data_IF_211886857710
#
_entry.id   IF_211886857710
#
_cell.length_a   1.000
_cell.length_b   1.000
_cell.length_c   1.000
_cell.angle_alpha   90.00
_cell.angle_beta   90.00
_cell.angle_gamma   90.00
#
_symmetry.space_group_name_H-M   'P 1'
#
loop_
_entity.id
_entity.type
_entity.pdbx_description
1 polymer ?
#
# COMPACT_ATOMS: atom_id res chain seq x y z
N UNK A 1 42.06 -25.81 3.75
CA UNK A 1 40.94 -25.58 2.68
C UNK A 1 39.73 -25.66 3.16
N UNK A 2 38.69 -25.10 3.81
CA UNK A 2 37.31 -25.08 4.08
C UNK A 2 36.46 -24.93 3.03
N UNK A 3 35.96 -26.02 3.48
CA UNK A 3 34.88 -27.11 2.05
C UNK A 3 33.97 -26.11 2.06
N UNK A 4 33.78 -25.21 1.07
CA UNK A 4 32.80 -25.12 0.66
C UNK A 4 31.17 -25.55 0.54
N UNK A 5 30.27 -25.66 1.50
CA UNK A 5 29.28 -26.66 1.87
C UNK A 5 28.37 -26.25 0.43
N UNK A 6 28.55 -27.37 0.04
CA UNK A 6 27.83 -27.69 -1.62
C UNK A 6 26.77 -26.45 -1.74
N UNK A 7 26.95 -25.53 -2.04
CA UNK A 7 25.72 -24.53 -2.27
C UNK A 7 24.68 -25.08 -3.70
N UNK A 8 23.99 -25.84 -3.10
CA UNK A 8 22.88 -26.36 -3.71
C UNK A 8 21.96 -25.64 -4.23
N UNK A 9 21.52 -25.69 -5.67
CA UNK A 9 20.36 -24.75 -6.33
C UNK A 9 19.16 -24.56 -5.33
N UNK A 10 18.84 -25.63 -4.78
CA UNK A 10 18.02 -26.40 -3.25
C UNK A 10 18.10 -25.09 -1.96
N UNK A 11 18.97 -25.25 -2.04
CA UNK A 11 19.42 -24.08 -0.57
C UNK A 11 19.50 -22.53 -1.12
N UNK A 12 19.79 -22.62 -2.19
CA UNK A 12 19.73 -20.94 -2.53
C UNK A 12 18.30 -20.86 -2.77
N UNK A 13 17.72 -21.37 -3.00
CA UNK A 13 15.97 -21.09 -3.26
C UNK A 13 15.20 -20.93 -2.28
N UNK A 14 15.39 -21.80 -1.09
CA UNK A 14 15.26 -21.71 0.14
C UNK A 14 15.98 -20.41 0.93
N UNK A 15 16.57 -20.41 1.05
CA UNK A 15 17.68 -19.16 1.57
C UNK A 15 16.94 -17.71 0.31
N UNK A 16 16.40 -17.71 -0.11
CA UNK A 16 15.44 -16.57 -1.26
C UNK A 16 14.16 -16.41 -1.10
N UNK A 17 13.58 -17.65 -0.56
CA UNK A 17 12.69 -17.73 -0.44
C UNK A 17 12.31 -16.77 0.89
N UNK A 18 13.48 -17.53 2.09
CA UNK A 18 13.38 -16.68 3.59
C UNK A 18 13.06 -15.31 3.62
N UNK A 19 14.92 -14.34 2.47
CA UNK A 19 14.28 -13.34 2.24
C UNK A 19 13.61 -12.58 1.99
N UNK A 20 13.30 -13.17 1.21
CA UNK A 20 11.56 -12.55 0.14
C UNK A 20 10.12 -12.65 1.24
N UNK A 21 10.35 -13.32 2.35
CA UNK A 21 9.47 -13.56 3.23
C UNK A 21 10.01 -12.66 4.65
N UNK A 22 10.91 -11.97 4.84
CA UNK A 22 11.30 -11.46 5.61
C UNK A 22 10.70 -9.89 5.05
N UNK A 23 11.27 -9.67 3.83
CA UNK A 23 10.66 -8.20 3.37
C UNK A 23 9.57 -8.06 3.22
N UNK A 24 8.73 -9.26 2.52
CA UNK A 24 6.95 -8.55 2.81
C UNK A 24 6.19 -8.84 3.88
N UNK A 25 6.90 -8.80 5.54
CA UNK A 25 6.60 -9.09 6.68
C UNK A 25 7.19 -7.24 6.84
N UNK A 26 8.39 -6.84 6.71
CA UNK A 26 8.60 -5.71 6.89
C UNK A 26 7.79 -4.88 6.42
N UNK A 27 7.45 -5.08 4.94
CA UNK A 27 6.43 -4.35 3.85
C UNK A 27 5.10 -4.00 4.46
N UNK A 28 4.83 -5.67 4.92
CA UNK A 28 3.11 -5.53 5.48
C UNK A 28 3.15 -4.59 6.58
N UNK A 29 3.93 -4.78 7.71
CA UNK A 29 4.08 -3.61 8.83
C UNK A 29 3.91 -2.24 8.53
N UNK A 30 4.97 -1.88 7.62
CA UNK A 30 5.10 -0.38 6.71
C UNK A 30 3.48 -0.23 6.41
N UNK A 31 3.45 -1.22 5.74
CA UNK A 31 1.60 -0.65 4.94
C UNK A 31 0.88 -0.42 5.86
N UNK A 32 0.40 -1.61 6.87
CA UNK A 32 -0.72 -1.53 7.98
C UNK A 32 -1.15 -0.24 8.77
N UNK A 33 0.77 -0.09 9.09
CA UNK A 33 1.31 1.44 9.65
C UNK A 33 0.47 3.07 9.35
N UNK A 34 0.94 2.87 7.77
CA UNK A 34 0.37 3.96 7.34
C UNK A 34 -0.71 4.60 7.18
N UNK A 35 -2.03 3.90 7.46
CA UNK A 35 -3.33 4.24 7.47
C UNK A 35 -3.44 5.15 9.29
N UNK A 36 -2.43 4.40 10.29
CA UNK A 36 -2.75 4.94 11.14
C UNK A 36 -2.29 6.41 11.22
N UNK A 37 -0.75 6.55 10.52
CA UNK A 37 -0.16 7.75 10.60
C UNK A 37 -1.08 8.92 9.49
N UNK A 38 -1.52 8.42 8.77
CA UNK A 38 -2.36 9.14 7.98
C UNK A 38 -3.78 9.70 8.83
N UNK A 39 -4.24 9.06 9.48
CA UNK A 39 -5.31 9.45 10.55
C UNK A 39 -4.64 10.39 11.44
N UNK A 40 -4.05 10.03 12.32
CA UNK A 40 -2.57 10.65 13.25
C UNK A 40 -2.34 11.95 12.53
N UNK A 41 -1.83 12.16 11.14
CA UNK A 41 -1.77 13.45 10.45
C UNK A 41 -2.76 14.15 10.36
N UNK A 42 -3.51 13.93 9.71
CA UNK A 42 -5.10 14.57 8.92
C UNK A 42 -5.56 14.98 10.52
N UNK A 43 -5.89 14.50 11.35
CA UNK A 43 -6.37 14.86 12.76
C UNK A 43 -6.05 16.26 13.58
N UNK A 44 -4.26 16.03 12.97
CA UNK A 44 -3.60 17.04 13.85
C UNK A 44 -3.93 18.33 12.70
N UNK A 45 -3.95 18.32 11.39
CA UNK A 45 -3.95 19.34 10.75
C UNK A 45 -5.52 20.15 10.89
N UNK A 46 -6.24 18.75 10.87
CA UNK A 46 -7.67 19.36 11.33
C UNK A 46 -7.90 19.88 12.32
N UNK A 47 -7.47 19.77 13.90
CA UNK A 47 -7.67 20.39 15.12
C UNK A 47 -6.43 21.77 14.72
N UNK A 48 -6.00 21.86 14.63
CA UNK A 48 -4.95 22.99 14.19
C UNK A 48 -6.11 23.97 13.34
N UNK A 49 -6.63 23.72 12.22
CA UNK A 49 -7.41 24.01 11.26
C UNK A 49 -8.33 24.79 11.89
N UNK A 50 -9.21 24.01 12.95
CA UNK A 50 -10.47 24.28 13.61
C UNK A 50 -9.62 25.75 14.87
N UNK A 51 -8.87 25.55 15.59
CA UNK A 51 -8.06 25.72 16.48
C UNK A 51 -7.63 27.35 16.17
N UNK A 52 -6.88 27.71 14.83
CA UNK A 52 -6.27 28.78 14.46
C UNK A 52 -7.44 29.34 13.59
N UNK A 53 -8.40 28.85 13.30
CA UNK A 53 -9.67 29.86 11.75
C UNK A 53 -8.85 29.57 10.62
N UNK A 54 -7.76 28.54 10.37
CA UNK A 54 -6.66 29.24 9.14
C UNK A 54 -7.46 27.81 7.87
N UNK A 55 -8.79 28.24 7.34
CA UNK A 55 -8.83 27.09 6.48
C UNK A 55 -8.01 26.89 5.16
N UNK A 56 -6.59 27.59 5.17
CA UNK A 56 -5.72 27.31 4.03
C UNK A 56 -5.16 26.34 4.63
N UNK A 57 -4.90 25.77 5.67
CA UNK A 57 -3.98 24.58 6.45
C UNK A 57 -4.86 23.08 5.74
N UNK A 58 -5.70 23.16 5.41
CA UNK A 58 -6.61 22.01 5.25
C UNK A 58 -5.72 21.35 3.73
N UNK A 59 -5.29 22.44 2.63
CA UNK A 59 -4.10 22.09 1.89
C UNK A 59 -2.75 20.75 2.58
N UNK A 60 -2.72 21.14 3.70
CA UNK A 60 -1.94 19.98 3.75
C UNK A 60 -2.19 18.68 4.07
N UNK A 61 -3.68 18.08 4.28
CA UNK A 61 -3.92 16.88 3.84
C UNK A 61 -4.13 16.13 3.02
N UNK A 62 -4.12 16.80 1.71
CA UNK A 62 -4.02 16.11 0.24
C UNK A 62 -2.37 15.66 -0.24
N UNK A 63 -1.93 16.79 0.55
CA UNK A 63 -0.42 16.36 0.29
C UNK A 63 0.00 15.08 1.04
N UNK A 64 -0.15 15.19 2.07
CA UNK A 64 -0.49 13.87 3.43
C UNK A 64 -0.90 12.96 2.82
N UNK A 65 -1.78 12.47 2.27
CA UNK A 65 -2.43 11.60 1.90
C UNK A 65 -1.95 11.13 0.28
N UNK A 66 -1.56 11.80 -0.25
CA UNK A 66 -0.97 11.58 -1.26
C UNK A 66 0.72 10.40 -1.38
N UNK A 67 1.46 11.34 -0.28
CA UNK A 67 2.80 10.98 -0.08
C UNK A 67 2.60 9.12 0.10
N UNK A 68 1.48 8.90 1.67
CA UNK A 68 1.04 8.22 2.63
C UNK A 68 0.22 7.15 1.54
N UNK A 69 -0.31 7.43 0.70
CA UNK A 69 -1.35 6.48 -0.48
C UNK A 69 -0.55 6.26 -1.35
N UNK A 70 1.12 6.49 -1.70
CA UNK A 70 1.39 6.01 -2.76
C UNK A 70 2.37 5.31 -2.19
N UNK A 71 2.73 5.48 -0.91
CA UNK A 71 4.40 4.79 -0.44
C UNK A 71 3.09 3.15 -0.01
N UNK A 72 1.77 3.63 0.73
CA UNK A 72 0.85 2.12 0.89
C UNK A 72 0.72 1.63 -0.55
N UNK A 73 0.53 1.98 -1.97
CA UNK A 73 0.07 1.51 -2.88
C UNK A 73 1.56 0.87 -3.80
N UNK A 74 2.75 1.35 -3.26
CA UNK A 74 4.04 0.47 -4.11
C UNK A 74 4.23 -0.50 -2.92
N UNK A 75 4.34 -0.59 -1.78
CA UNK A 75 4.52 -1.80 -0.75
C UNK A 75 3.06 -3.18 -1.10
N UNK A 76 1.77 -2.48 -1.32
CA UNK A 76 0.94 -3.29 -1.99
C UNK A 76 1.20 -3.89 -2.85
N UNK A 77 1.59 -3.38 -3.87
CA UNK A 77 2.06 -3.91 -5.34
C UNK A 77 3.59 -4.89 -4.93
N UNK A 78 4.38 -4.67 -4.31
CA UNK A 78 5.71 -5.47 -3.84
C UNK A 78 5.06 -6.63 -2.95
N UNK A 79 4.12 -6.45 -2.15
CA UNK A 79 3.78 -7.70 -1.31
C UNK A 79 3.14 -8.37 -2.63
N UNK A 80 2.46 -8.27 -3.20
CA UNK A 80 1.68 -9.32 -4.24
C UNK A 80 2.48 -9.96 -5.33
N UNK A 81 3.78 -9.25 -5.57
CA UNK A 81 4.41 -9.10 -6.98
C UNK A 81 5.51 -10.56 -6.15
N UNK A 82 5.93 -10.37 -4.73
CA UNK A 82 6.29 -11.41 -4.14
C UNK A 82 6.04 -12.41 -3.67
N UNK A 83 4.57 -12.37 -3.56
CA UNK A 83 3.71 -13.75 -3.52
C UNK A 83 3.20 -14.30 -5.18
N UNK A 84 3.22 -13.43 -6.09
CA UNK A 84 3.55 -14.56 -7.50
C UNK A 84 4.80 -14.90 -7.87
N UNK A 85 5.93 -13.98 -7.44
CA UNK A 85 6.90 -14.76 -7.46
C UNK A 85 7.66 -16.07 -6.83
N UNK A 86 7.09 -16.28 -5.38
CA UNK A 86 7.12 -17.87 -4.71
C UNK A 86 6.14 -18.44 -5.79
N UNK A 87 4.63 -18.14 -5.96
CA UNK A 87 3.90 -19.31 -6.37
C UNK A 87 4.10 -19.63 -7.91
N UNK A 88 4.66 -18.90 -8.75
CA UNK A 88 5.05 -18.97 -10.49
C UNK A 88 6.46 -19.30 -10.75
N UNK A 89 7.37 -19.02 -9.85
CA UNK A 89 8.84 -19.53 -10.16
C UNK A 89 9.59 -20.19 -8.98
N UNK A 90 9.69 -19.75 -7.85
CA UNK A 90 10.53 -20.20 -6.76
C UNK A 90 9.43 -21.63 -6.03
N UNK A 91 8.18 -21.95 -6.10
CA UNK A 91 7.81 -23.17 -5.51
C UNK A 91 7.86 -24.18 -6.83
N UNK A 92 7.51 -24.06 -8.17
CA UNK A 92 7.62 -25.26 -8.84
C UNK A 92 9.06 -25.78 -9.16
N UNK A 93 10.12 -24.67 -9.06
CA UNK A 93 11.31 -24.94 -9.25
C UNK A 93 11.67 -26.03 -7.80
N UNK A 94 11.61 -25.43 -7.25
CA UNK A 94 11.56 -26.50 -5.33
C UNK A 94 11.59 -27.84 -5.68
N UNK A 95 9.73 -27.87 -6.12
CA UNK A 95 9.57 -28.80 -6.23
C UNK A 95 10.29 -29.90 -7.01
N UNK A 96 10.67 -29.50 -8.61
CA UNK A 96 11.23 -30.32 -9.33
C UNK A 96 12.65 -30.70 -8.67
N UNK A 97 13.35 -29.93 -8.28
CA UNK A 97 14.79 -30.35 -8.00
C UNK A 97 14.70 -30.89 -6.08
N UNK A 98 13.46 -31.63 -5.78
CA UNK A 98 13.59 -32.15 -4.04
C UNK A 98 12.78 -33.09 -4.83
N UNK A 99 11.97 -33.33 -5.64
CA UNK A 99 10.98 -34.42 -6.36
C UNK A 99 9.87 -34.90 -5.37
N UNK A 100 9.11 -33.50 -4.48
CA UNK A 100 8.49 -33.08 -3.88
C UNK A 100 7.18 -32.86 -4.29
N UNK A 101 5.88 -33.51 -4.31
CA UNK A 101 4.69 -32.79 -4.62
C UNK A 101 4.35 -32.10 -3.72
N UNK A 102 4.11 -30.80 -3.92
CA UNK A 102 3.70 -29.57 -3.68
C UNK A 102 4.61 -28.87 -2.24
N UNK A 103 5.10 -28.02 -2.97
CA UNK A 103 6.32 -26.94 -2.35
C UNK A 103 5.67 -25.89 -1.43
N UNK A 104 6.03 -25.68 -0.56
CA UNK A 104 4.94 -24.31 0.13
C UNK A 104 3.29 -24.33 0.61
N UNK A 105 3.31 -25.33 1.35
CA UNK A 105 1.56 -25.87 1.67
C UNK A 105 1.12 -24.90 2.27
N UNK A 106 1.60 -23.29 3.38
CA UNK A 106 1.20 -22.71 3.30
C UNK A 106 0.60 -21.50 3.07
N UNK A 107 1.26 -21.65 1.87
CA UNK A 107 0.81 -20.32 0.23
C UNK A 107 -0.17 -20.62 -0.50
N UNK A 108 -0.30 -22.10 -0.50
CA UNK A 108 -1.77 -22.81 -1.29
C UNK A 108 -2.93 -22.45 -0.59
N UNK A 109 -3.09 -23.36 0.94
CA UNK A 109 -3.68 -23.64 1.44
C UNK A 109 -4.85 -22.39 1.90
N UNK A 110 -4.21 -21.29 2.37
CA UNK A 110 -5.18 -20.35 2.12
C UNK A 110 -6.10 -19.64 1.21
N UNK A 111 -5.45 -20.05 -0.06
CA UNK A 111 -6.57 -19.68 -1.59
C UNK A 111 -7.22 -19.98 -1.73
N UNK A 112 -8.03 -20.93 -1.22
CA UNK A 112 -9.57 -21.57 -0.88
C UNK A 112 -10.63 -20.66 -0.46
N UNK A 113 -10.22 -19.72 0.34
CA UNK A 113 -11.05 -19.18 1.57
C UNK A 113 -11.96 -18.04 0.26
N UNK A 114 -13.39 -18.47 0.55
CA UNK A 114 -14.08 -17.80 -0.61
C UNK A 114 -15.04 -16.52 0.19
N UNK A 115 -14.05 -15.66 1.79
CA UNK A 115 -14.17 -14.44 2.14
C UNK A 115 -12.77 -13.75 1.22
N UNK A 116 -11.87 -14.06 0.15
CA UNK A 116 -11.11 -13.41 -0.16
C UNK A 116 -11.13 -11.97 -1.01
N UNK A 117 -11.89 -12.51 -1.46
CA UNK A 117 -12.44 -11.39 -2.29
C UNK A 117 -13.09 -10.41 -1.69
N UNK A 118 -14.10 -10.71 -1.08
CA UNK A 118 -14.96 -9.75 0.35
C UNK A 118 -13.85 -9.16 0.93
N UNK A 119 -12.54 -9.26 1.98
CA UNK A 119 -11.68 -8.67 2.58
C UNK A 119 -10.91 -7.55 1.80
N UNK A 120 -10.59 -8.47 0.22
CA UNK A 120 -10.00 -7.36 -0.62
C UNK A 120 -10.61 -5.63 -0.93
N UNK A 121 -11.81 -6.45 -1.56
CA UNK A 121 -12.76 -5.33 -1.72
C UNK A 121 -13.15 -4.42 -0.42
N UNK A 122 -13.56 -4.70 0.83
CA UNK A 122 -13.67 -4.08 1.70
C UNK A 122 -12.12 -2.85 1.92
N UNK A 123 -10.91 -3.70 1.94
CA UNK A 123 -9.30 -3.25 2.43
C UNK A 123 -9.61 -1.92 1.16
N UNK A 124 -9.88 -2.50 -0.47
CA UNK A 124 -9.50 -1.33 -1.55
C UNK A 124 -10.63 0.05 -0.96
N UNK A 125 -11.91 0.03 -0.59
CA UNK A 125 -12.40 0.63 -0.29
C UNK A 125 -12.56 1.87 1.59
N UNK A 126 -11.68 1.05 2.62
CA UNK A 126 -11.43 1.44 3.28
C UNK A 126 -9.54 2.61 2.84
N UNK A 127 -9.05 2.18 1.74
CA UNK A 127 -8.01 2.71 1.09
C UNK A 127 -8.61 3.81 0.02
N UNK A 128 -9.26 3.78 -0.37
CA UNK A 128 -10.53 5.31 -0.86
C UNK A 128 -10.70 5.97 -0.17
N UNK A 129 -11.58 5.62 1.05
CA UNK A 129 -12.24 6.76 1.74
C UNK A 129 -11.09 7.33 2.39
N UNK A 130 -9.65 6.89 3.01
CA UNK A 130 -9.12 7.45 3.61
C UNK A 130 -7.89 8.57 3.05
N UNK A 131 -7.29 7.81 1.18
CA UNK A 131 -6.69 8.79 0.30
C UNK A 131 -7.38 9.10 -0.49
N UNK A 132 -8.34 9.25 -0.70
CA UNK A 132 -9.26 9.71 -1.67
C UNK A 132 -10.44 11.02 -1.08
N UNK A 133 -10.84 10.23 -0.20
CA UNK A 133 -12.65 10.58 0.23
C UNK A 133 -12.08 11.94 0.92
N UNK A 134 -11.28 11.51 2.12
CA UNK A 134 -11.14 12.33 3.29
C UNK A 134 -10.35 13.91 2.66
N UNK A 135 -9.23 13.55 2.17
CA UNK A 135 -8.44 14.70 1.20
C UNK A 135 -9.43 16.01 0.20
N UNK A 136 -10.62 15.18 -0.32
CA UNK A 136 -11.19 15.60 -1.55
C UNK A 136 -12.04 16.06 -0.43
N UNK A 137 -12.57 16.46 0.69
CA UNK A 137 -13.47 16.59 1.68
C UNK A 137 -12.83 18.32 2.16
N UNK A 138 -11.43 17.98 2.72
CA UNK A 138 -10.62 18.98 2.91
C UNK A 138 -10.72 19.87 2.01
N UNK A 139 -10.28 19.70 0.45
CA UNK A 139 -10.14 20.57 -0.72
C UNK A 139 -11.58 21.19 -0.64
N UNK A 140 -12.86 20.59 -0.57
CA UNK A 140 -14.10 21.58 -0.97
C UNK A 140 -14.24 22.16 0.56
N UNK A 141 -13.92 21.64 1.33
CA UNK A 141 -13.85 22.74 2.34
C UNK A 141 -13.33 24.32 2.77
N UNK A 142 -12.07 23.72 2.19
CA UNK A 142 -10.90 24.93 1.84
C UNK A 142 -11.37 25.75 0.20
N UNK A 143 -12.47 25.44 -0.57
CA UNK A 143 -12.76 26.11 -1.68
C UNK A 143 -14.16 26.99 -0.90
N UNK A 144 -15.08 26.11 -0.16
CA UNK A 144 -16.26 27.07 0.38
C UNK A 144 -15.64 28.09 1.25
N UNK A 145 -14.80 28.00 1.63
CA UNK A 145 -13.78 29.06 2.84
C UNK A 145 -13.46 30.53 2.38
N UNK A 146 -13.54 31.23 2.78
CA UNK A 146 -12.83 33.42 2.53
C UNK A 146 -11.69 32.96 2.24
N UNK A 147 -10.90 31.68 2.46
CA UNK A 147 -9.17 31.90 2.10
C UNK A 147 -8.98 31.78 0.83
N UNK A 148 -9.28 31.27 0.20
CA UNK A 148 -9.27 31.36 -1.06
C UNK A 148 -9.10 32.53 -2.01
N UNK A 149 -7.54 32.28 -1.74
CA UNK A 149 -6.73 32.81 -3.20
C UNK A 149 -6.21 32.55 -4.24
N UNK A 150 -5.60 33.00 -5.48
CA UNK A 150 -5.49 32.60 -6.77
C UNK A 150 -4.47 31.53 -6.75
N UNK A 151 -3.58 31.72 -5.67
CA UNK A 151 -2.27 31.09 -5.45
C UNK A 151 -2.59 29.47 -5.34
N UNK A 152 -3.45 29.79 -3.91
CA UNK A 152 -4.05 28.43 -3.52
C UNK A 152 -4.97 27.91 -4.41
N UNK A 153 -5.84 28.18 -5.38
CA UNK A 153 -6.37 27.35 -5.87
C UNK A 153 -5.96 27.11 -6.91
N UNK A 154 -4.80 27.17 -7.36
CA UNK A 154 -3.80 26.55 -8.36
C UNK A 154 -3.17 25.17 -7.26
N UNK A 155 -2.73 25.79 -6.58
CA UNK A 155 -2.08 24.40 -5.76
C UNK A 155 -2.89 23.47 -5.66
N UNK A 156 -4.15 23.67 -4.94
CA UNK A 156 -5.79 22.46 -5.04
C UNK A 156 -6.10 22.15 -6.25
N UNK A 157 -5.83 22.83 -7.37
CA UNK A 157 -6.35 21.67 -8.46
C UNK A 157 -5.19 20.80 -8.62
N UNK A 158 -3.63 21.42 -8.79
CA UNK A 158 -3.03 20.58 -8.44
C UNK A 158 -2.84 19.31 -7.70
N UNK A 159 -3.60 19.53 -6.97
CA UNK A 159 -3.57 18.65 -5.62
C UNK A 159 -4.70 17.27 -6.12
N UNK A 160 -5.91 18.01 -6.66
CA UNK A 160 -6.43 17.20 -7.43
C UNK A 160 -6.64 16.17 -8.08
N UNK A 161 -6.02 16.40 -9.33
CA UNK A 161 -5.13 15.97 -10.10
C UNK A 161 -4.27 15.20 -9.93
N UNK A 162 -3.28 15.16 -8.93
CA UNK A 162 -2.75 13.98 -8.16
C UNK A 162 -3.18 12.84 -7.36
N UNK A 163 -4.62 13.35 -6.89
CA UNK A 163 -5.49 12.56 -6.14
C UNK A 163 -6.07 12.08 -6.83
N UNK A 164 -6.94 12.40 -8.19
CA UNK A 164 -7.44 11.73 -9.20
C UNK A 164 -6.36 10.79 -9.74
N UNK A 165 -4.73 10.91 -10.12
CA UNK A 165 -4.31 9.53 -10.91
C UNK A 165 -4.07 8.84 -9.33
N UNK A 166 -4.06 9.04 -8.21
CA UNK A 166 -3.67 8.02 -7.17
C UNK A 166 -4.95 7.06 -6.94
N UNK A 167 -6.35 7.68 -7.32
CA UNK A 167 -7.52 7.01 -7.38
C UNK A 167 -7.76 5.73 -8.16
N UNK A 168 -7.10 6.48 -9.30
CA UNK A 168 -7.19 5.50 -10.19
C UNK A 168 -6.22 4.20 -10.05
N UNK A 169 -5.00 4.42 -9.78
CA UNK A 169 -3.71 3.61 -9.53
C UNK A 169 -4.61 2.51 -8.59
N UNK A 170 -5.16 3.10 -7.24
CA UNK A 170 -5.99 2.17 -6.33
C UNK A 170 -6.82 1.16 -7.40
N UNK A 171 -7.47 1.85 -7.67
CA UNK A 171 -8.72 0.81 -8.74
C UNK A 171 -8.11 -0.14 -9.37
N UNK A 172 -7.17 0.19 -10.31
CA UNK A 172 -6.45 -0.39 -11.57
C UNK A 172 -5.45 -1.72 -10.48
N UNK A 173 -4.83 -1.43 -9.13
CA UNK A 173 -4.51 -2.95 -8.40
C UNK A 173 -5.58 -3.55 -7.76
N UNK A 174 -6.51 -3.04 -7.86
CA UNK A 174 -7.89 -3.52 -6.96
C UNK A 174 -8.14 -4.86 -7.62
N UNK A 175 -8.11 -4.73 -8.72
CA UNK A 175 -8.77 -5.68 -10.26
C UNK A 175 -7.43 -6.94 -10.46
N UNK A 176 -6.33 -6.61 -9.77
CA UNK A 176 -5.37 -8.03 -9.85
C UNK A 176 -5.57 -8.72 -8.87
#
# INVERSE_FOLDING_TARGET
MAATEDVTESRLLLAEYDRLKEEQKTRIGFRDNLLYFTLAAATAVLTITVQSGQTRLLLAVPVICLVLGWTYLVNDEKISAAGCYVRDRLGPRLAELSGADGVFGWETYHRDDAGRATRKRLQTAVDLITYLVLPMLCLTAFWCSSAVRPAFVIVSLVQTLFQAVLGWQFLRYAER
#
